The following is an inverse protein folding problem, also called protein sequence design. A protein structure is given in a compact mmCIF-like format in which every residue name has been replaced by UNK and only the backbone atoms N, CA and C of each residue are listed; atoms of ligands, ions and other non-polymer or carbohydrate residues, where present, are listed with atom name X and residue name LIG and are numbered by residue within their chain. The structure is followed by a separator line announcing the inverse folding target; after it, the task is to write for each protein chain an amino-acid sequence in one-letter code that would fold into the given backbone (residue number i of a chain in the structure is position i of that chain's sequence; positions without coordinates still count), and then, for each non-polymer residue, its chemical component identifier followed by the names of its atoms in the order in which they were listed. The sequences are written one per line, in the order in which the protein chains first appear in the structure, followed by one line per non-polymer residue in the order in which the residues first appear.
data_IF_010386756649
#
_entry.id   IF_010386756649
#
_cell.length_a   1.000
_cell.length_b   1.000
_cell.length_c   1.000
_cell.angle_alpha   90.00
_cell.angle_beta   90.00
_cell.angle_gamma   90.00
#
_symmetry.space_group_name_H-M   'P 1'
#
loop_
_entity.id
_entity.type
_entity.pdbx_description
1 polymer ?
#
# COMPACT_ATOMS: atom_id res chain seq x y z
N UNK A 1 18.52 -20.62 -27.37
CA UNK A 1 18.82 -19.71 -28.78
C UNK A 1 19.04 -20.53 -29.76
N UNK A 2 19.85 -21.58 -29.67
CA UNK A 2 20.51 -21.92 -30.74
C UNK A 2 19.41 -22.79 -32.08
N UNK A 3 18.67 -23.75 -31.16
CA UNK A 3 17.78 -24.71 -31.83
C UNK A 3 16.65 -23.66 -32.18
N UNK A 4 16.05 -22.80 -32.02
CA UNK A 4 15.55 -21.77 -32.51
C UNK A 4 16.24 -21.26 -33.79
N UNK A 5 16.85 -20.59 -33.74
CA UNK A 5 18.13 -19.90 -34.87
C UNK A 5 17.75 -21.04 -36.06
N UNK A 6 17.81 -22.34 -35.83
CA UNK A 6 18.12 -23.55 -36.99
C UNK A 6 16.92 -23.92 -37.23
N UNK A 7 15.89 -23.68 -36.53
CA UNK A 7 14.51 -23.41 -36.98
C UNK A 7 13.59 -22.13 -37.84
N UNK A 8 13.87 -21.05 -37.37
CA UNK A 8 13.38 -19.73 -38.36
C UNK A 8 14.13 -18.88 -39.00
N UNK A 9 15.97 -19.55 -38.64
CA UNK A 9 16.84 -19.08 -39.62
C UNK A 9 17.57 -17.92 -38.53
N UNK A 10 18.80 -17.52 -38.83
CA UNK A 10 19.91 -16.65 -37.61
C UNK A 10 18.92 -14.79 -38.21
N UNK A 11 18.90 -14.97 -39.32
CA UNK A 11 17.95 -13.62 -40.22
C UNK A 11 16.81 -13.06 -40.06
N UNK A 12 16.32 -13.83 -39.07
CA UNK A 12 14.95 -13.91 -38.80
C UNK A 12 14.23 -12.48 -38.27
N UNK A 13 13.75 -11.86 -38.35
CA UNK A 13 13.36 -10.50 -37.69
C UNK A 13 12.60 -11.05 -36.44
N UNK A 14 12.32 -12.39 -36.12
CA UNK A 14 11.54 -12.74 -34.92
C UNK A 14 12.93 -12.76 -34.00
N UNK A 15 14.06 -13.82 -34.34
CA UNK A 15 15.24 -14.27 -33.52
C UNK A 15 15.83 -13.22 -33.43
N UNK A 16 15.93 -12.04 -34.64
CA UNK A 16 16.80 -10.82 -34.07
C UNK A 16 15.85 -9.60 -32.70
N UNK A 17 14.46 -9.91 -32.83
CA UNK A 17 13.37 -9.04 -31.90
C UNK A 17 13.74 -9.98 -30.29
N UNK A 18 14.04 -11.36 -30.64
CA UNK A 18 14.04 -12.41 -29.18
C UNK A 18 15.32 -11.71 -28.50
N UNK A 19 16.53 -11.77 -29.52
CA UNK A 19 17.78 -11.40 -29.40
C UNK A 19 17.67 -10.20 -28.33
N UNK A 20 17.22 -9.38 -29.09
CA UNK A 20 17.21 -7.55 -28.35
C UNK A 20 16.20 -7.83 -26.86
N UNK A 21 15.04 -8.59 -26.87
CA UNK A 21 14.50 -8.23 -25.72
C UNK A 21 14.98 -8.92 -24.56
N UNK A 22 15.50 -10.10 -24.67
CA UNK A 22 16.59 -11.26 -23.87
C UNK A 22 17.88 -10.42 -23.37
N UNK A 23 18.51 -9.68 -24.31
CA UNK A 23 19.25 -8.79 -23.82
C UNK A 23 18.93 -8.06 -22.73
N UNK A 24 18.07 -7.07 -23.24
CA UNK A 24 17.45 -5.98 -22.84
C UNK A 24 16.99 -6.57 -21.14
N UNK A 25 16.45 -7.73 -21.10
CA UNK A 25 15.69 -7.97 -19.68
C UNK A 25 16.63 -8.97 -19.21
N UNK A 26 18.10 -9.16 -19.83
CA UNK A 26 19.21 -9.33 -19.02
C UNK A 26 20.21 -8.57 -17.97
N UNK A 27 19.94 -7.31 -18.92
CA UNK A 27 20.85 -6.29 -18.13
C UNK A 27 19.73 -5.64 -17.35
N UNK A 28 18.82 -6.09 -16.92
CA UNK A 28 17.59 -5.54 -15.39
C UNK A 28 18.21 -6.20 -14.51
N UNK A 29 18.45 -5.45 -13.38
CA UNK A 29 18.90 -5.90 -12.08
C UNK A 29 17.55 -6.46 -11.37
N UNK A 30 17.83 -7.55 -11.48
CA UNK A 30 16.57 -8.73 -10.79
C UNK A 30 17.25 -9.13 -9.41
N UNK A 31 16.56 -9.89 -8.96
CA UNK A 31 16.56 -10.78 -7.43
C UNK A 31 17.25 -11.75 -7.36
N UNK A 32 18.61 -11.94 -7.22
CA UNK A 32 19.24 -13.32 -7.50
C UNK A 32 18.77 -14.43 -6.10
N UNK A 33 17.96 -15.48 -6.42
CA UNK A 33 17.98 -16.58 -5.45
C UNK A 33 18.98 -17.74 -5.73
N UNK A 34 20.13 -17.25 -4.40
CA UNK A 34 20.77 -18.02 -4.09
C UNK A 34 20.58 -19.12 -3.43
N UNK A 35 20.67 -18.75 -2.22
CA UNK A 35 20.55 -20.25 -1.46
C UNK A 35 19.05 -19.66 -0.38
N UNK A 36 18.22 -20.40 -0.04
CA UNK A 36 17.20 -20.56 1.18
C UNK A 36 15.73 -20.90 -0.17
N UNK A 37 14.55 -21.00 1.15
CA UNK A 37 13.19 -21.41 0.40
C UNK A 37 12.69 -20.32 0.10
N UNK A 38 12.16 -20.80 -1.46
CA UNK A 38 11.83 -20.02 -2.56
C UNK A 38 10.04 -19.22 -1.48
N UNK A 39 9.66 -19.44 -0.41
CA UNK A 39 8.84 -18.64 -0.13
C UNK A 39 9.27 -17.50 0.94
N UNK A 40 10.88 -17.43 1.30
CA UNK A 40 11.42 -16.10 1.18
C UNK A 40 11.44 -15.04 0.59
N UNK A 41 12.01 -16.18 -0.49
CA UNK A 41 12.41 -15.21 -1.99
C UNK A 41 10.48 -14.29 -2.61
N UNK A 42 9.70 -15.39 -2.08
CA UNK A 42 8.44 -14.59 -2.79
C UNK A 42 7.60 -13.98 -1.92
N UNK A 43 8.00 -13.87 -0.42
CA UNK A 43 7.85 -12.67 0.30
C UNK A 43 8.36 -11.50 0.34
N UNK A 44 9.75 -11.75 -0.09
CA UNK A 44 10.51 -10.55 -0.58
C UNK A 44 10.36 -9.68 -1.64
N UNK A 45 10.09 -10.91 -2.77
CA UNK A 45 9.61 -9.66 -3.88
C UNK A 45 8.38 -9.08 -3.49
N UNK A 46 7.46 -9.80 -3.28
CA UNK A 46 5.79 -9.07 -3.01
C UNK A 46 5.73 -8.00 -2.12
N UNK A 47 6.88 -8.15 -1.40
CA UNK A 47 7.05 -6.61 -0.09
C UNK A 47 7.42 -5.63 -1.64
N UNK A 48 8.45 -6.09 -1.93
CA UNK A 48 9.03 -5.11 -2.91
C UNK A 48 8.21 -4.42 -3.63
N UNK A 49 7.34 -5.13 -4.64
CA UNK A 49 6.12 -5.10 -5.38
C UNK A 49 5.41 -3.99 -4.45
N UNK A 50 4.75 -4.43 -3.89
CA UNK A 50 3.49 -3.70 -3.01
C UNK A 50 4.32 -2.06 -2.38
N UNK A 51 5.20 -2.25 -1.70
CA UNK A 51 5.91 -0.75 -1.90
C UNK A 51 6.08 -0.03 -3.25
N UNK A 52 6.11 -0.47 -4.10
CA UNK A 52 6.09 0.43 -5.40
C UNK A 52 5.23 0.65 -5.95
N UNK A 53 3.90 -0.28 -5.56
CA UNK A 53 2.17 0.11 -5.81
C UNK A 53 1.62 0.43 -5.02
N UNK A 54 2.42 1.14 -4.15
CA UNK A 54 2.28 1.62 -2.90
C UNK A 54 0.51 3.03 -3.00
N UNK A 55 -0.35 2.96 -2.13
CA UNK A 55 -1.75 3.32 -2.47
C UNK A 55 -1.47 4.65 -3.09
N UNK A 56 -2.55 5.64 -3.77
CA UNK A 56 -2.31 6.82 -4.30
C UNK A 56 -2.24 7.44 -3.42
N UNK A 57 -1.27 8.43 -3.47
CA UNK A 57 -1.18 9.82 -2.58
C UNK A 57 -2.39 10.03 -2.02
N UNK A 58 -2.81 10.55 -1.11
CA UNK A 58 -3.77 11.51 -0.29
C UNK A 58 -3.37 12.76 -1.01
N UNK A 59 -4.39 13.56 -1.28
CA UNK A 59 -3.89 14.84 -1.75
C UNK A 59 -3.28 15.59 -0.58
N UNK A 60 -2.10 16.34 -0.53
CA UNK A 60 -1.52 16.98 0.42
C UNK A 60 -1.35 18.50 -0.30
N UNK A 61 -1.64 20.13 0.72
CA UNK A 61 -1.81 21.17 0.09
C UNK A 61 -0.65 21.48 -0.51
N UNK A 62 -0.55 22.43 -1.85
CA UNK A 62 0.78 22.88 -1.79
C UNK A 62 1.56 23.78 -1.10
N UNK A 63 2.87 23.08 -1.10
CA UNK A 63 3.92 23.50 -0.85
C UNK A 63 3.42 23.97 1.01
N UNK A 64 4.05 22.81 2.32
CA UNK A 64 3.15 22.98 3.43
C UNK A 64 4.40 23.09 3.97
N UNK A 65 4.94 24.38 4.68
CA UNK A 65 6.48 24.66 5.16
C UNK A 65 6.27 23.97 6.22
N UNK A 66 6.86 23.67 6.90
CA UNK A 66 7.32 22.40 8.36
C UNK A 66 6.83 21.55 8.31
N UNK A 67 6.49 20.48 7.29
CA UNK A 67 5.36 19.79 7.30
C UNK A 67 6.14 18.44 7.88
N UNK A 68 7.45 18.45 7.24
CA UNK A 68 8.57 17.85 7.67
C UNK A 68 8.92 17.60 9.23
N UNK A 69 9.08 18.57 9.63
CA UNK A 69 9.33 18.04 11.40
C UNK A 69 7.99 17.85 12.23
N UNK A 70 7.36 17.84 11.97
CA UNK A 70 5.66 17.15 12.50
C UNK A 70 5.53 16.13 12.19
N UNK A 71 6.02 15.83 10.70
CA UNK A 71 5.76 14.09 10.45
C UNK A 71 6.46 13.51 11.32
N UNK A 72 8.43 13.95 11.81
CA UNK A 72 8.97 13.27 12.26
C UNK A 72 9.16 13.49 13.93
N UNK A 73 8.46 14.27 13.91
CA UNK A 73 7.57 14.64 15.93
C UNK A 73 6.81 13.25 15.79
N UNK A 74 5.81 13.02 15.29
CA UNK A 74 4.64 11.99 15.07
C UNK A 74 5.23 10.84 14.37
N UNK A 75 6.40 10.37 13.78
CA UNK A 75 6.70 8.87 13.73
C UNK A 75 7.87 8.84 14.90
N UNK A 76 7.86 9.83 15.41
CA UNK A 76 9.34 9.01 16.86
C UNK A 76 8.32 9.01 17.95
N UNK A 77 7.22 9.29 18.42
CA UNK A 77 5.63 8.89 18.93
C UNK A 77 5.62 7.50 18.35
N UNK A 78 4.95 7.71 17.33
CA UNK A 78 4.74 6.29 16.85
C UNK A 78 5.49 4.82 16.99
N UNK A 79 7.22 5.08 16.94
CA UNK A 79 8.17 4.01 17.37
C UNK A 79 7.62 2.82 16.43
N UNK A 80 7.40 3.31 14.83
CA UNK A 80 7.34 1.85 14.24
C UNK A 80 8.67 1.15 13.87
N UNK A 81 8.57 0.04 15.04
CA UNK A 81 9.81 -0.74 14.46
C UNK A 81 9.03 -2.09 14.09
N UNK A 82 10.01 -2.74 12.59
CA UNK A 82 9.44 -3.85 12.01
C UNK A 82 9.17 -5.16 13.27
N UNK A 83 8.15 -5.59 12.74
CA UNK A 83 7.72 -6.67 13.69
C UNK A 83 7.15 -6.11 15.03
N UNK A 84 6.76 -4.88 15.72
CA UNK A 84 5.90 -4.66 16.53
C UNK A 84 4.80 -4.49 16.50
N UNK A 85 4.09 -5.89 17.51
CA UNK A 85 2.84 -5.61 17.22
C UNK A 85 1.66 -4.96 18.30
N UNK A 86 2.45 -3.99 19.07
CA UNK A 86 2.13 -2.76 19.45
C UNK A 86 0.86 -1.80 18.93
N UNK A 87 -0.04 -2.16 19.57
CA UNK A 87 -1.27 -1.29 18.96
C UNK A 87 -1.20 0.88 19.64
N UNK A 88 -0.76 1.39 19.07
CA UNK A 88 -1.03 2.51 19.41
C UNK A 88 -2.21 3.59 18.82
N UNK A 89 -2.25 4.44 19.63
CA UNK A 89 -3.43 5.57 19.21
C UNK A 89 -2.55 6.94 19.13
N UNK A 90 -3.14 7.66 18.66
CA UNK A 90 -2.04 9.21 18.32
C UNK A 90 -3.37 10.38 18.19
N UNK A 91 -3.48 11.07 19.00
CA UNK A 91 -4.08 12.60 18.71
C UNK A 91 -4.04 13.59 18.68
N UNK A 92 -3.66 14.37 17.01
CA UNK A 92 -3.68 15.41 17.16
C UNK A 92 -4.64 16.56 17.42
N UNK A 93 -4.23 17.67 18.20
CA UNK A 93 -4.90 18.33 19.11
C UNK A 93 -4.89 19.84 18.53
N UNK A 94 -5.16 20.65 18.19
CA UNK A 94 -4.93 21.87 18.35
C UNK A 94 -6.70 22.90 17.87
N UNK A 95 -5.89 23.94 17.68
CA UNK A 95 -6.78 25.62 16.94
C UNK A 95 -7.39 25.13 15.86
N UNK A 96 -8.85 25.13 15.32
CA UNK A 96 -8.98 25.47 13.74
C UNK A 96 -8.19 25.58 12.81
N UNK A 97 -8.37 25.46 11.86
CA UNK A 97 -7.57 26.13 10.37
C UNK A 97 -6.09 25.72 10.62
N UNK A 98 -5.39 25.35 11.65
CA UNK A 98 -3.84 25.56 12.01
C UNK A 98 -2.96 23.68 10.90
N UNK A 99 -3.43 23.18 10.16
CA UNK A 99 -3.38 22.05 9.33
C UNK A 99 -2.98 20.80 9.71
N UNK A 100 -4.00 20.44 11.17
CA UNK A 100 -4.21 19.31 11.32
C UNK A 100 -3.92 17.97 10.48
N UNK A 101 -5.24 18.26 10.12
CA UNK A 101 -5.66 17.37 8.41
C UNK A 101 -4.25 17.09 7.81
N UNK A 102 -3.68 18.13 7.51
CA UNK A 102 -2.70 18.47 6.41
C UNK A 102 -1.80 17.03 7.26
N UNK A 103 -1.09 17.49 7.85
CA UNK A 103 -0.54 16.36 8.96
C UNK A 103 -0.68 14.84 9.07
N UNK A 104 -1.91 14.47 9.30
CA UNK A 104 -2.05 13.25 9.00
C UNK A 104 -2.29 12.59 7.93
N UNK A 105 -2.63 13.59 6.76
CA UNK A 105 -2.75 12.86 5.48
C UNK A 105 -0.57 12.64 4.77
N UNK A 106 -0.12 13.69 5.21
CA UNK A 106 1.17 13.58 4.93
C UNK A 106 2.14 12.81 5.71
N UNK A 107 1.85 12.06 6.92
CA UNK A 107 2.05 10.69 7.95
C UNK A 107 1.52 9.81 7.22
N UNK A 108 0.04 9.52 6.28
CA UNK A 108 -0.08 8.56 6.29
C UNK A 108 0.02 8.24 5.06
N UNK A 109 0.78 9.20 3.56
CA UNK A 109 1.73 8.96 2.64
C UNK A 109 2.94 8.68 3.29
N UNK A 110 3.33 8.69 3.86
CA UNK A 110 4.89 8.59 5.11
C UNK A 110 5.03 7.11 5.36
N UNK A 111 3.80 6.78 5.56
CA UNK A 111 3.75 5.11 6.64
C UNK A 111 3.51 4.27 5.87
N UNK A 112 2.16 4.65 5.18
CA UNK A 112 1.34 3.68 5.06
C UNK A 112 1.87 2.57 4.05
N UNK A 113 2.96 2.15 3.17
CA UNK A 113 3.79 1.29 2.88
C UNK A 113 4.63 0.58 3.89
N UNK A 114 4.53 0.77 5.39
CA UNK A 114 4.62 -0.09 6.20
C UNK A 114 3.65 -0.98 6.86
N UNK A 115 2.45 -0.85 6.76
CA UNK A 115 1.44 -1.53 6.93
C UNK A 115 0.75 -2.39 6.08
N UNK A 116 0.71 -3.94 6.49
CA UNK A 116 -0.45 -4.70 5.45
C UNK A 116 -1.94 -3.94 4.52
N UNK A 117 -2.04 -3.58 5.67
CA UNK A 117 -3.51 -2.69 5.31
C UNK A 117 -3.40 -1.32 5.73
N UNK A 118 -4.47 -0.28 5.27
CA UNK A 118 -4.42 0.50 5.90
C UNK A 118 -5.23 1.59 4.78
N UNK A 119 -6.28 2.61 5.90
CA UNK A 119 -7.17 3.78 5.03
C UNK A 119 -7.50 4.63 5.61
N UNK A 120 -7.66 5.54 4.84
CA UNK A 120 -8.29 7.04 5.68
C UNK A 120 -9.32 7.77 5.26
N UNK A 121 -10.10 7.46 6.73
CA UNK A 121 -11.19 8.01 6.38
C UNK A 121 -11.60 9.61 7.04
N UNK A 122 -11.59 10.32 5.90
CA UNK A 122 -11.48 11.77 5.96
C UNK A 122 -13.42 12.10 6.54
N UNK A 123 -13.51 13.33 7.12
CA UNK A 123 -14.50 14.01 7.84
C UNK A 123 -15.66 13.09 8.48
N UNK A 124 -15.34 11.89 9.11
CA UNK A 124 -15.35 10.85 9.98
C UNK A 124 -17.28 11.45 10.26
N UNK A 125 -16.95 12.35 11.03
CA UNK A 125 -18.28 12.94 11.91
C UNK A 125 -19.41 13.47 10.48
N UNK A 126 -18.96 13.88 9.57
CA UNK A 126 -19.78 15.16 9.00
C UNK A 126 -20.58 13.42 7.73
N UNK A 127 -19.84 12.76 8.14
CA UNK A 127 -20.14 11.56 7.20
C UNK A 127 -21.22 10.43 8.01
N UNK A 128 -21.11 10.57 9.16
CA UNK A 128 -21.75 9.40 10.05
C UNK A 128 -22.71 9.93 10.38
N UNK A 129 -22.99 11.03 10.12
CA UNK A 129 -24.54 11.65 10.15
C UNK A 129 -25.58 11.96 9.00
N UNK A 130 -24.97 11.18 7.99
CA UNK A 130 -25.55 10.92 6.69
C UNK A 130 -26.83 9.67 6.74
N UNK A 131 -27.19 9.87 6.10
CA UNK A 131 -28.28 8.41 5.73
C UNK A 131 -27.34 7.37 4.95
N UNK A 132 -27.39 6.43 5.67
CA UNK A 132 -26.16 5.54 5.57
C UNK A 132 -24.73 5.42 5.78
N UNK A 133 -24.53 6.84 6.46
CA UNK A 133 -23.06 7.19 6.60
C UNK A 133 -22.53 6.26 7.71
N UNK A 134 -22.84 5.26 8.64
CA UNK A 134 -22.00 4.45 9.20
C UNK A 134 -21.50 2.72 8.08
N UNK A 135 -22.57 3.03 6.91
CA UNK A 135 -22.04 1.42 6.15
C UNK A 135 -21.39 2.32 5.29
N UNK A 136 -21.39 3.44 4.78
CA UNK A 136 -20.53 3.87 4.08
C UNK A 136 -18.85 4.13 4.38
N UNK A 137 -19.25 4.59 5.57
CA UNK A 137 -17.08 4.27 5.96
C UNK A 137 -17.09 3.00 6.56
N UNK A 138 -17.84 1.82 6.82
CA UNK A 138 -17.01 0.78 7.05
C UNK A 138 -16.90 0.09 5.43
N UNK A 139 -17.94 0.56 4.49
CA UNK A 139 -17.40 0.15 3.19
C UNK A 139 -15.89 0.84 2.30
N UNK A 140 -15.96 2.17 2.38
CA UNK A 140 -14.96 2.78 2.33
C UNK A 140 -13.17 1.77 3.21
N UNK A 141 -13.65 1.75 4.68
CA UNK A 141 -12.54 1.12 5.11
C UNK A 141 -12.26 -0.41 4.80
N UNK A 142 -12.97 -1.10 4.48
CA UNK A 142 -12.99 -2.75 3.59
C UNK A 142 -12.02 -2.32 2.59
N UNK A 143 -13.16 -1.77 1.90
CA UNK A 143 -12.25 -1.47 0.36
C UNK A 143 -10.34 -0.80 0.45
N UNK A 144 -10.56 0.19 0.74
CA UNK A 144 -8.78 0.40 1.01
C UNK A 144 -8.33 -0.75 1.84
N UNK A 145 -8.73 -1.16 2.98
CA UNK A 145 -7.93 -1.98 3.57
C UNK A 145 -7.35 -3.33 2.76
N UNK A 146 -8.50 -3.98 1.75
CA UNK A 146 -8.61 -5.20 1.51
C UNK A 146 -8.27 -4.76 -0.47
N UNK A 147 -8.30 -3.79 -0.40
CA UNK A 147 -7.91 -3.78 -2.32
C UNK A 147 -9.01 -4.38 -3.10
N UNK A 148 -10.51 -4.40 -2.20
CA UNK A 148 -11.50 -5.05 -2.96
C UNK A 148 -12.58 -3.87 -3.15
N UNK A 149 -13.58 -4.36 -4.37
CA UNK A 149 -14.60 -3.04 -4.73
C UNK A 149 -15.71 -2.83 -3.65
N UNK A 150 -16.09 -2.38 -2.94
CA UNK A 150 -17.26 -1.62 -2.42
C UNK A 150 -18.26 -2.43 -2.65
N UNK A 151 -19.02 -2.80 -3.75
CA UNK A 151 -19.70 -3.35 -4.14
C UNK A 151 -20.10 -5.15 -3.64
N UNK A 152 -18.59 -5.30 -3.51
CA UNK A 152 -18.23 -6.89 -2.50
C UNK A 152 -18.79 -6.89 -1.14
N UNK A 153 -18.97 -5.92 -0.36
CA UNK A 153 -19.05 -5.47 1.29
C UNK A 153 -21.11 -5.29 1.02
N UNK A 154 -21.50 -6.15 1.60
CA UNK A 154 -22.51 -6.33 2.28
C UNK A 154 -23.25 -5.39 3.33
N UNK A 155 -24.10 -5.46 4.05
CA UNK A 155 -24.60 -4.08 5.37
C UNK A 155 -23.34 -4.50 6.10
N UNK A 156 -23.67 -2.91 6.71
CA UNK A 156 -22.56 -2.60 7.55
C UNK A 156 -21.88 -3.75 8.66
N UNK A 157 -23.59 -4.74 9.33
CA UNK A 157 -22.82 -5.60 10.26
C UNK A 157 -22.23 -6.85 9.73
N UNK A 158 -22.08 -6.81 8.34
CA UNK A 158 -21.30 -8.12 7.75
C UNK A 158 -20.26 -7.13 7.30
N UNK A 159 -19.57 -6.30 6.71
CA UNK A 159 -18.97 -5.20 6.97
C UNK A 159 -17.98 -5.74 8.35
N UNK A 160 -18.53 -4.88 9.49
CA UNK A 160 -17.65 -5.37 10.67
C UNK A 160 -17.42 -6.99 11.06
N UNK A 161 -18.21 -7.85 10.84
CA UNK A 161 -17.81 -9.09 11.17
C UNK A 161 -16.62 -9.82 9.87
N UNK A 162 -16.84 -9.52 9.24
CA UNK A 162 -15.17 -9.21 8.03
C UNK A 162 -13.98 -8.92 8.25
N UNK A 163 -14.25 -7.41 9.05
CA UNK A 163 -13.15 -7.38 9.82
C UNK A 163 -12.55 -7.70 10.98
N UNK A 164 -13.12 -7.77 11.56
CA UNK A 164 -13.28 -8.86 13.03
C UNK A 164 -12.27 -10.05 12.41
N UNK A 165 -13.00 -10.86 11.63
CA UNK A 165 -12.76 -11.79 11.02
C UNK A 165 -10.83 -12.28 10.06
N UNK A 166 -10.76 -10.68 9.51
CA UNK A 166 -9.58 -10.81 8.31
C UNK A 166 -8.54 -10.46 9.46
N UNK A 167 -8.92 -9.17 10.16
CA UNK A 167 -7.88 -8.53 11.54
C UNK A 167 -7.55 -9.50 12.64
N UNK A 168 -8.60 -10.74 12.96
CA UNK A 168 -8.23 -11.72 14.03
C UNK A 168 -7.59 -12.66 13.36
N UNK A 169 -7.24 -12.79 11.79
CA UNK A 169 -6.18 -13.71 11.39
C UNK A 169 -4.60 -13.03 11.34
N UNK A 170 -4.10 -12.28 11.03
CA UNK A 170 -3.18 -11.79 10.72
C UNK A 170 -1.93 -11.83 12.05
N UNK A 171 -1.75 -13.23 12.37
CA UNK A 171 -1.42 -13.13 13.85
C UNK A 171 -0.33 -14.40 13.04
#
# INVERSE_FOLDING_TARGET
MVAHQNKFGKESEKIKAWIAALSEVADLKGHPIHTGHENHHVKEIAEKVHANIAPKPLLVGENPVGLDQHIEEVKSLLNLMPDDDTVCMLGIIGLGGIGKTEVAKALYNNIVHQFEAASFLANVREKWNKINGPEDLIKTLLSEMFEQPETKWGSASKGINELKHKLGRTK
#
